data_IF_176374516045
#
_entry.id   IF_176374516045
#
_cell.length_a   1.000
_cell.length_b   1.000
_cell.length_c   1.000
_cell.angle_alpha   90.00
_cell.angle_beta   90.00
_cell.angle_gamma   90.00
#
_symmetry.space_group_name_H-M   'P 1'
#
loop_
_entity.id
_entity.type
_entity.pdbx_description
1 polymer ?
#
# COMPACT_ATOMS: atom_id res chain seq x y z
N UNK A 1 4.01 12.23 1.46
CA UNK A 1 3.55 12.64 2.89
C UNK A 1 4.14 11.10 4.28
N UNK A 2 3.60 9.99 3.87
CA UNK A 2 4.43 8.99 4.82
C UNK A 2 5.80 9.28 4.73
N UNK A 3 6.55 9.40 3.56
CA UNK A 3 8.22 9.50 3.53
C UNK A 3 8.61 10.52 4.61
N UNK A 4 8.03 11.94 4.71
CA UNK A 4 8.42 13.07 5.40
C UNK A 4 7.82 12.22 7.01
N UNK A 5 7.23 11.22 7.38
CA UNK A 5 6.48 11.22 8.55
C UNK A 5 7.60 10.24 9.26
N UNK A 6 8.14 8.83 8.13
CA UNK A 6 9.07 8.26 8.60
C UNK A 6 10.36 9.01 8.76
N UNK A 7 10.50 9.45 8.17
CA UNK A 7 12.11 10.17 8.42
C UNK A 7 11.79 10.89 9.53
N UNK A 8 10.62 11.70 9.74
CA UNK A 8 10.63 12.41 11.46
C UNK A 8 10.74 11.33 12.45
N UNK A 9 10.41 10.05 12.52
CA UNK A 9 10.06 9.27 13.72
C UNK A 9 11.43 8.65 13.50
N UNK A 10 12.59 7.97 12.15
CA UNK A 10 13.59 7.60 12.00
C UNK A 10 14.65 8.56 12.65
N UNK A 11 14.60 9.95 12.99
CA UNK A 11 15.38 10.68 13.65
C UNK A 11 15.42 10.48 15.05
N UNK A 12 14.42 10.23 15.40
CA UNK A 12 13.83 10.09 17.17
C UNK A 12 14.24 8.82 17.80
N UNK A 13 14.36 7.75 16.78
CA UNK A 13 14.78 6.37 17.46
C UNK A 13 15.11 5.70 16.58
N UNK A 14 15.76 5.71 15.50
CA UNK A 14 16.84 4.84 14.50
C UNK A 14 17.85 5.55 14.08
N UNK A 15 18.21 6.56 14.62
CA UNK A 15 19.05 7.52 13.95
C UNK A 15 19.30 7.91 12.76
N UNK A 16 17.69 8.32 11.93
CA UNK A 16 17.65 8.35 10.86
C UNK A 16 17.39 7.72 10.10
N UNK A 17 17.55 6.03 10.01
CA UNK A 17 17.33 5.24 9.12
C UNK A 17 15.83 5.28 8.70
N UNK A 18 15.17 5.03 7.71
CA UNK A 18 13.66 5.16 7.41
C UNK A 18 13.54 3.52 6.86
N UNK A 19 14.42 2.81 7.00
CA UNK A 19 14.42 1.60 6.60
C UNK A 19 13.32 0.42 7.45
N UNK A 20 14.15 0.63 8.84
CA UNK A 20 13.05 0.03 9.92
C UNK A 20 12.05 0.07 9.49
N UNK A 21 11.34 1.13 9.26
CA UNK A 21 9.83 1.83 9.26
C UNK A 21 9.05 0.94 8.03
N UNK A 22 9.76 1.33 6.99
CA UNK A 22 9.50 0.74 5.78
C UNK A 22 8.83 -0.73 5.35
N UNK A 23 10.10 -1.22 6.52
CA UNK A 23 10.03 -2.89 6.56
C UNK A 23 9.08 -3.08 7.53
N UNK A 24 8.77 -2.62 8.31
CA UNK A 24 7.99 -2.83 9.73
C UNK A 24 6.20 -2.54 8.86
N UNK A 25 6.06 -1.75 8.69
CA UNK A 25 5.24 -1.13 7.78
C UNK A 25 4.46 -2.58 6.65
N UNK A 26 5.72 -2.79 5.71
CA UNK A 26 5.63 -3.80 4.69
C UNK A 26 5.26 -5.34 5.36
N UNK A 27 5.55 -5.52 6.59
CA UNK A 27 5.23 -6.95 7.42
C UNK A 27 3.84 -6.70 7.64
N UNK A 28 3.20 -5.61 8.01
CA UNK A 28 1.51 -6.14 7.81
C UNK A 28 0.93 -6.39 7.21
N UNK A 29 1.46 -6.31 5.75
CA UNK A 29 0.59 -6.76 4.32
C UNK A 29 0.95 -7.99 4.11
N UNK A 30 -0.11 -9.07 3.86
CA UNK A 30 0.50 -9.94 2.86
C UNK A 30 1.60 -10.52 2.26
N UNK A 31 1.53 -9.02 1.06
CA UNK A 31 2.21 -9.20 -0.25
C UNK A 31 3.89 -8.47 0.56
N UNK A 32 3.92 -8.47 1.55
CA UNK A 32 5.23 -8.00 2.39
C UNK A 32 6.22 -6.71 1.36
N UNK A 33 4.86 -6.06 1.09
CA UNK A 33 5.46 -4.34 0.93
C UNK A 33 4.51 -3.30 0.74
N UNK A 34 5.06 -2.59 0.84
CA UNK A 34 4.01 -1.39 1.06
C UNK A 34 3.32 -0.49 -0.66
N UNK A 35 2.70 -0.45 -0.66
CA UNK A 35 1.56 -0.46 -2.43
C UNK A 35 2.03 1.19 -2.69
N UNK A 36 2.45 0.72 -3.81
CA UNK A 36 2.76 2.42 -4.36
C UNK A 36 1.88 2.89 -5.35
N UNK A 37 1.40 4.03 -5.44
CA UNK A 37 0.61 5.14 -6.27
C UNK A 37 0.39 4.92 -7.30
N UNK A 38 1.40 3.90 -8.44
CA UNK A 38 1.23 3.39 -9.49
C UNK A 38 -0.17 2.06 -9.61
N UNK A 39 0.29 1.59 -8.43
CA UNK A 39 -0.25 0.36 -8.75
C UNK A 39 -1.97 0.50 -8.63
N UNK A 40 -2.46 1.69 -7.44
CA UNK A 40 -3.44 2.06 -7.12
C UNK A 40 -4.45 2.95 -8.59
N UNK A 41 -3.67 3.46 -9.32
CA UNK A 41 -3.60 4.18 -10.86
C UNK A 41 -3.67 3.06 -11.74
N UNK A 42 -3.10 1.61 -11.66
CA UNK A 42 -3.50 0.71 -13.12
C UNK A 42 -4.89 0.12 -12.62
N UNK A 43 -5.64 0.20 -11.46
CA UNK A 43 -6.65 -0.35 -11.05
C UNK A 43 -8.03 0.59 -11.61
N UNK A 44 -7.34 1.84 -11.12
CA UNK A 44 -8.44 2.93 -12.00
C UNK A 44 -8.66 3.05 -13.48
N UNK A 45 -7.48 3.36 -13.87
CA UNK A 45 -7.01 3.02 -15.71
C UNK A 45 -7.91 1.84 -15.99
N UNK A 46 -7.80 0.43 -15.57
CA UNK A 46 -8.81 -0.43 -16.14
C UNK A 46 -9.86 -0.63 -15.74
N UNK A 47 -10.43 0.70 -14.74
CA UNK A 47 -12.24 0.28 -14.49
C UNK A 47 -12.44 1.71 -15.12
N UNK A 48 -11.87 2.61 -15.01
CA UNK A 48 -12.00 3.86 -16.96
C UNK A 48 -12.00 3.05 -17.91
N UNK A 49 -11.56 2.15 -18.31
CA UNK A 49 -11.40 1.77 -19.78
C UNK A 49 -13.00 0.97 -19.93
N UNK A 50 -12.86 0.57 -21.55
CA UNK A 50 -13.95 0.26 -21.88
C UNK A 50 -14.31 -1.41 -21.72
N UNK A 51 -12.66 -2.01 -21.01
CA UNK A 51 -12.90 -3.74 -20.84
C UNK A 51 -14.11 -3.48 -19.48
N UNK A 52 -14.21 -2.27 -19.29
CA UNK A 52 -14.67 -3.30 -17.34
C UNK A 52 -16.40 -2.03 -17.50
N UNK A 53 -16.86 -2.98 -18.79
CA UNK A 53 -18.13 -1.92 -19.19
C UNK A 53 -19.58 -2.43 -18.59
N UNK A 54 -19.20 -3.75 -17.85
CA UNK A 54 -20.51 -4.17 -17.52
C UNK A 54 -19.87 -3.76 -15.60
N UNK A 55 -19.22 -3.82 -15.25
CA UNK A 55 -18.52 -3.46 -13.86
C UNK A 55 -19.01 -2.65 -12.91
N UNK A 56 -19.83 -2.13 -12.63
CA UNK A 56 -20.44 -1.48 -12.05
C UNK A 56 -21.34 -2.06 -10.28
N UNK A 57 -21.08 -1.04 -8.92
CA UNK A 57 -21.12 -0.93 -7.69
C UNK A 57 -20.32 -2.05 -7.33
N UNK A 58 -19.36 -2.29 -7.44
CA UNK A 58 -18.50 -3.26 -7.13
C UNK A 58 -17.46 -1.99 -5.75
N UNK A 59 -16.61 -2.37 -4.58
CA UNK A 59 -15.76 -2.11 -3.66
C UNK A 59 -14.53 -3.07 -4.25
N UNK A 60 -13.34 -2.59 -4.77
CA UNK A 60 -12.57 -3.21 -5.46
C UNK A 60 -11.27 -2.57 -3.89
N UNK A 61 -10.08 -3.98 -3.51
CA UNK A 61 -9.73 -3.58 -2.29
C UNK A 61 -8.43 -3.63 -3.14
N UNK A 62 -7.39 -2.48 -3.03
CA UNK A 62 -5.74 -2.52 -3.22
C UNK A 62 -4.88 -2.48 -1.89
N UNK A 63 -4.88 -2.90 -1.08
CA UNK A 63 -4.17 -2.62 -0.07
C UNK A 63 -3.57 -4.31 0.34
N UNK A 64 -2.86 -4.86 -0.42
CA UNK A 64 -1.82 -5.63 -0.13
C UNK A 64 -2.30 -6.78 0.49
N UNK A 65 -3.50 -7.21 0.79
CA UNK A 65 -4.07 -8.52 1.46
C UNK A 65 -4.06 -7.68 3.00
N UNK A 66 -4.30 -6.60 3.20
CA UNK A 66 -4.43 -5.94 4.62
C UNK A 66 -5.73 -6.56 5.29
N UNK A 67 -6.45 -6.41 4.05
CA UNK A 67 -8.15 -6.45 5.08
C UNK A 67 -8.83 -8.12 5.12
N UNK A 68 -8.00 -8.83 4.39
CA UNK A 68 -7.79 -10.12 4.40
C UNK A 68 -6.62 -10.96 5.75
N UNK A 69 -6.22 -10.44 6.33
CA UNK A 69 -5.21 -10.43 7.02
C UNK A 69 -3.92 -11.14 6.97
N UNK A 70 -3.02 -11.78 7.95
CA UNK A 70 -1.82 -12.36 7.83
C UNK A 70 -1.98 -14.22 7.93
N UNK A 71 -2.30 -14.81 7.49
CA UNK A 71 -2.17 -16.25 7.59
C UNK A 71 -1.56 -16.48 9.11
N UNK A 72 -1.85 -17.51 9.92
CA UNK A 72 -1.30 -17.70 11.08
C UNK A 72 -0.75 -19.07 11.19
#
# INVERSE_FOLDING_TARGET
>A
MAERLFQDFANITHGGNTDFYWQNEAEKYPLKKVGQANEVAELIYFLASPKASFITGGLYLIDGGLTAGIPH
#
